data_IF_507905516115
#
_entry.id   IF_507905516115
#
_cell.length_a   1.000
_cell.length_b   1.000
_cell.length_c   1.000
_cell.angle_alpha   90.00
_cell.angle_beta   90.00
_cell.angle_gamma   90.00
#
_symmetry.space_group_name_H-M   'P 1'
#
loop_
_entity.id
_entity.type
_entity.pdbx_description
1 polymer ?
#
# COMPACT_ATOMS: atom_id res chain seq x y z
N UNK A 1 -27.00 13.96 -35.87
CA UNK A 1 -26.43 12.65 -34.63
C UNK A 1 -25.29 13.76 -34.04
N UNK A 2 -24.89 13.60 -32.63
CA UNK A 2 -24.20 14.51 -32.56
C UNK A 2 -22.84 14.00 -31.94
N UNK A 3 -21.73 14.89 -32.54
CA UNK A 3 -20.09 14.90 -32.49
C UNK A 3 -19.59 14.30 -30.74
N UNK A 4 -18.91 13.66 -31.11
CA UNK A 4 -18.19 13.29 -29.62
C UNK A 4 -17.50 14.69 -28.60
N UNK A 5 -17.85 15.68 -29.25
CA UNK A 5 -16.99 17.04 -28.44
C UNK A 5 -18.63 17.83 -28.13
N UNK A 6 -20.01 17.28 -28.46
CA UNK A 6 -21.28 17.75 -28.01
C UNK A 6 -21.74 16.79 -27.11
N UNK A 7 -21.05 15.44 -27.13
CA UNK A 7 -21.46 14.14 -25.85
C UNK A 7 -20.65 14.65 -24.76
N UNK A 8 -18.93 15.31 -24.81
CA UNK A 8 -18.33 15.91 -23.73
C UNK A 8 -18.77 17.11 -23.60
N UNK A 9 -19.33 17.97 -23.98
CA UNK A 9 -20.15 18.90 -23.05
C UNK A 9 -21.08 18.84 -22.58
N UNK A 10 -22.19 17.71 -22.98
CA UNK A 10 -22.94 17.37 -22.63
C UNK A 10 -22.60 16.45 -21.11
N UNK A 11 -21.65 15.52 -21.20
CA UNK A 11 -20.99 15.09 -20.04
C UNK A 11 -20.31 16.00 -18.67
N UNK A 12 -19.58 16.65 -19.09
CA UNK A 12 -19.02 17.51 -18.02
C UNK A 12 -20.46 18.64 -17.46
N UNK A 13 -21.04 18.71 -18.06
CA UNK A 13 -22.05 19.69 -17.46
C UNK A 13 -23.29 18.31 -16.45
N UNK A 14 -23.40 18.01 -16.78
CA UNK A 14 -23.57 16.29 -16.02
C UNK A 14 -23.08 16.35 -14.38
N UNK A 15 -21.40 15.92 -15.00
CA UNK A 15 -20.60 15.35 -13.86
C UNK A 15 -20.62 16.36 -13.40
N UNK A 16 -20.92 17.73 -13.15
CA UNK A 16 -20.29 19.25 -12.91
C UNK A 16 -21.66 19.24 -11.76
N UNK A 17 -23.07 18.24 -11.86
CA UNK A 17 -24.19 18.34 -11.04
C UNK A 17 -23.34 18.13 -9.80
N UNK A 18 -24.01 18.74 -8.45
CA UNK A 18 -23.20 18.25 -7.32
C UNK A 18 -24.61 17.73 -6.79
N UNK A 19 -24.07 17.04 -5.74
CA UNK A 19 -25.27 16.54 -4.64
C UNK A 19 -25.76 17.33 -4.03
N UNK A 20 -27.17 17.62 -3.42
CA UNK A 20 -27.37 18.85 -2.55
C UNK A 20 -26.62 18.84 -1.01
N UNK A 21 -26.35 19.81 -0.22
CA UNK A 21 -25.48 19.28 1.05
C UNK A 21 -24.47 20.33 1.50
N UNK A 22 -23.78 20.10 2.98
CA UNK A 22 -23.03 21.08 2.84
C UNK A 22 -21.88 20.40 2.40
N UNK A 23 -21.40 19.59 2.30
CA UNK A 23 -19.70 18.88 0.99
C UNK A 23 -19.93 19.17 -0.53
N UNK A 24 -21.01 19.33 -0.84
CA UNK A 24 -21.28 19.59 -2.90
C UNK A 24 -20.04 18.43 -3.25
N UNK A 25 -20.58 17.15 -2.65
CA UNK A 25 -20.09 16.31 -3.23
C UNK A 25 -20.44 15.84 -4.45
N UNK A 26 -19.70 15.11 -5.57
CA UNK A 26 -19.98 14.87 -6.71
C UNK A 26 -21.18 13.85 -6.63
N UNK A 27 -21.77 13.67 -7.76
CA UNK A 27 -22.96 12.43 -8.32
C UNK A 27 -21.81 11.36 -8.70
N UNK A 28 -21.17 11.26 -9.50
CA UNK A 28 -20.93 10.21 -10.20
C UNK A 28 -18.88 9.96 -10.35
N UNK A 29 -18.72 8.79 -9.94
CA UNK A 29 -17.19 8.82 -10.02
C UNK A 29 -16.67 8.88 -11.09
N UNK A 30 -17.41 7.79 -12.27
CA UNK A 30 -17.44 8.22 -13.51
C UNK A 30 -18.38 8.21 -14.06
N UNK A 31 -18.37 9.27 -15.65
CA UNK A 31 -19.36 9.64 -16.38
C UNK A 31 -18.52 9.58 -18.15
N UNK A 32 -19.24 8.56 -18.95
CA UNK A 32 -18.65 8.94 -20.21
C UNK A 32 -19.88 8.84 -21.29
N UNK A 33 -20.27 9.29 -22.26
CA UNK A 33 -21.48 9.53 -23.10
C UNK A 33 -20.61 9.53 -24.19
N UNK A 34 -21.28 7.96 -25.13
CA UNK A 34 -20.13 7.51 -26.26
C UNK A 34 -21.94 7.66 -27.24
N UNK A 35 -20.93 7.68 -28.71
CA UNK A 35 -22.08 7.06 -29.78
C UNK A 35 -21.73 5.71 -29.84
N UNK A 36 -23.29 5.21 -29.33
CA UNK A 36 -23.65 3.37 -29.69
C UNK A 36 -24.05 3.19 -30.45
N UNK A 37 -24.42 1.96 -31.36
CA UNK A 37 -24.36 1.00 -32.54
C UNK A 37 -25.78 1.70 -33.23
N UNK A 38 -25.82 1.78 -34.06
CA UNK A 38 -27.15 2.65 -35.11
C UNK A 38 -27.62 4.01 -34.15
N UNK A 39 -26.75 4.52 -33.90
CA UNK A 39 -27.24 5.90 -33.75
C UNK A 39 -28.06 5.64 -31.76
N UNK A 40 -28.19 5.06 -31.01
CA UNK A 40 -27.88 5.14 -29.68
C UNK A 40 -26.89 5.84 -29.67
N UNK A 41 -27.36 6.64 -27.75
CA UNK A 41 -26.63 7.49 -27.33
C UNK A 41 -26.02 6.36 -25.95
N UNK A 42 -25.06 5.88 -25.78
CA UNK A 42 -25.32 5.07 -24.71
C UNK A 42 -24.24 6.09 -23.17
N UNK A 43 -24.81 6.01 -22.35
CA UNK A 43 -24.28 6.83 -20.98
C UNK A 43 -23.76 5.45 -19.80
N UNK A 44 -22.52 6.34 -19.89
CA UNK A 44 -21.47 4.65 -19.01
C UNK A 44 -21.32 5.55 -17.99
N UNK A 45 -21.70 5.09 -17.12
CA UNK A 45 -21.53 5.43 -15.42
C UNK A 45 -20.69 4.72 -14.51
N UNK A 46 -20.72 5.47 -13.35
CA UNK A 46 -19.99 4.24 -12.35
C UNK A 46 -20.51 5.80 -10.76
N UNK A 47 -21.50 4.98 -9.53
CA UNK A 47 -21.60 5.82 -8.76
C UNK A 47 -20.63 6.05 -7.64
N UNK A 48 -20.83 7.23 -6.74
CA UNK A 48 -20.08 6.75 -5.48
C UNK A 48 -20.54 6.50 -4.31
N UNK A 49 -20.84 5.16 -4.08
CA UNK A 49 -22.03 4.80 -2.79
C UNK A 49 -21.32 5.80 -2.03
N UNK A 50 -20.94 5.93 -1.27
CA UNK A 50 -20.33 6.55 -0.45
C UNK A 50 -20.92 7.87 0.15
N UNK A 51 -20.87 8.93 -1.34
CA UNK A 51 -21.36 9.97 -1.35
C UNK A 51 -22.57 10.28 -1.22
N UNK A 52 -23.17 9.02 -2.18
CA UNK A 52 -24.83 9.00 -2.08
C UNK A 52 -25.37 8.66 -0.51
N UNK A 53 -24.55 7.86 -0.36
CA UNK A 53 -25.11 7.39 1.13
C UNK A 53 -24.93 8.61 2.58
N UNK A 54 -24.24 9.23 1.93
CA UNK A 54 -23.96 10.47 3.03
C UNK A 54 -24.48 11.81 2.66
N UNK A 55 -25.44 11.81 1.43
CA UNK A 55 -26.06 12.86 0.99
C UNK A 55 -27.84 12.16 1.60
N UNK A 56 -28.09 11.18 1.94
CA UNK A 56 -29.33 10.89 2.28
C UNK A 56 -30.55 10.81 1.08
N UNK A 57 -29.94 10.55 -0.22
CA UNK A 57 -30.64 10.46 -1.73
C UNK A 57 -30.96 8.91 -1.43
N UNK A 58 -32.24 8.41 -2.11
CA UNK A 58 -32.90 7.26 -2.18
C UNK A 58 -32.14 6.93 -3.44
N UNK A 59 -31.48 5.43 -3.55
CA UNK A 59 -30.47 5.41 -4.80
C UNK A 59 -31.12 5.08 -6.04
N UNK A 60 -30.92 6.19 -6.81
CA UNK A 60 -31.96 5.68 -8.39
C UNK A 60 -30.80 7.37 -8.92
N UNK A 61 -29.55 6.58 -9.50
CA UNK A 61 -28.20 7.27 -10.31
C UNK A 61 -29.11 6.96 -11.59
N UNK A 62 -29.69 6.36 -12.00
CA UNK A 62 -30.48 6.23 -13.56
C UNK A 62 -31.72 7.28 -13.39
N UNK A 63 -32.46 7.43 -12.91
CA UNK A 63 -33.62 7.97 -12.97
C UNK A 63 -32.81 9.98 -12.47
N UNK A 64 -31.68 10.07 -11.72
CA UNK A 64 -31.29 11.39 -11.81
C UNK A 64 -30.35 11.50 -13.30
N UNK A 65 -29.73 10.98 -13.92
CA UNK A 65 -29.27 10.88 -15.31
C UNK A 65 -30.22 10.73 -16.25
N UNK A 66 -31.48 10.21 -16.63
CA UNK A 66 -32.75 10.67 -17.28
C UNK A 66 -33.67 12.27 -16.76
N UNK A 67 -33.09 12.64 -15.50
CA UNK A 67 -33.42 13.57 -15.57
C UNK A 67 -32.73 14.95 -15.62
N UNK A 68 -31.44 14.82 -15.56
CA UNK A 68 -30.18 15.62 -16.31
C UNK A 68 -30.17 15.69 -18.18
N UNK A 69 -30.80 13.87 -18.58
CA UNK A 69 -30.73 14.65 -20.20
C UNK A 69 -32.43 15.05 -20.81
N UNK A 70 -33.41 15.04 -19.56
CA UNK A 70 -34.33 15.43 -20.25
C UNK A 70 -34.44 17.16 -20.68
N UNK A 71 -34.10 18.03 -20.38
CA UNK A 71 -33.55 19.28 -20.71
C UNK A 71 -32.01 19.27 -21.93
N UNK A 72 -32.14 18.55 -22.48
CA UNK A 72 -30.70 18.33 -23.35
C UNK A 72 -31.34 17.60 -24.93
N UNK A 73 -31.46 19.22 -26.05
CA UNK A 73 -32.04 19.03 -26.79
C UNK A 73 -31.80 17.36 -27.87
N UNK A 74 -31.78 16.28 -27.49
CA UNK A 74 -31.72 15.37 -28.33
C UNK A 74 -32.89 14.29 -28.83
N UNK A 75 -33.01 14.81 -30.28
CA UNK A 75 -34.39 14.97 -30.57
C UNK A 75 -34.45 13.67 -31.38
N UNK A 76 -35.18 12.31 -31.01
CA UNK A 76 -35.41 10.92 -31.77
C UNK A 76 -33.90 10.15 -31.49
N UNK A 77 -33.57 10.53 -30.67
CA UNK A 77 -32.08 9.68 -30.09
C UNK A 77 -32.25 8.91 -28.99
N UNK A 78 -32.47 7.53 -29.31
CA UNK A 78 -32.59 6.67 -28.56
C UNK A 78 -31.20 6.84 -26.83
N UNK A 79 -32.02 6.68 -25.83
CA UNK A 79 -30.08 6.81 -24.18
C UNK A 79 -30.46 5.54 -24.17
N UNK A 80 -29.38 4.86 -23.94
CA UNK A 80 -29.41 3.58 -23.14
C UNK A 80 -28.13 4.18 -21.53
N UNK A 81 -28.38 3.75 -20.74
CA UNK A 81 -27.68 3.78 -19.26
C UNK A 81 -27.35 2.62 -18.97
N UNK A 82 -25.91 2.98 -18.54
CA UNK A 82 -25.14 1.46 -18.44
C UNK A 82 -24.17 1.80 -17.23
N UNK A 83 -24.71 0.79 -16.33
CA UNK A 83 -23.66 1.16 -14.97
C UNK A 83 -22.40 0.14 -14.44
N UNK A 84 -21.49 0.63 -14.10
CA UNK A 84 -20.58 -0.26 -14.63
C UNK A 84 -20.02 -0.54 -12.56
N UNK A 85 -20.26 -1.78 -12.39
CA UNK A 85 -19.35 -2.13 -10.87
C UNK A 85 -17.83 -1.61 -10.78
N UNK A 86 -16.87 -0.81 -10.89
CA UNK A 86 -15.64 -0.56 -11.18
C UNK A 86 -14.53 -0.67 -10.40
N UNK A 87 -15.13 -1.64 -9.20
CA UNK A 87 -14.57 -2.41 -8.15
C UNK A 87 -14.27 -3.33 -8.39
N UNK A 88 -14.80 -4.61 -9.70
CA UNK A 88 -15.10 -5.97 -9.96
C UNK A 88 -14.35 -5.15 -11.24
N UNK A 89 -14.76 -4.83 -12.30
CA UNK A 89 -14.76 -5.01 -13.67
C UNK A 89 -13.70 -4.35 -14.33
N UNK A 90 -13.49 -3.08 -13.22
CA UNK A 90 -12.74 -2.28 -14.19
C UNK A 90 -13.62 -0.66 -14.76
N UNK A 91 -12.76 0.22 -15.04
CA UNK A 91 -13.75 0.78 -16.00
C UNK A 91 -13.79 0.81 -17.21
N UNK A 92 -14.58 0.32 -18.45
CA UNK A 92 -14.60 -0.25 -19.29
C UNK A 92 -14.14 0.59 -20.86
N UNK A 93 -14.36 2.36 -20.37
CA UNK A 93 -14.59 3.29 -21.25
C UNK A 93 -12.83 4.05 -21.47
N UNK A 94 -12.97 4.19 -22.71
CA UNK A 94 -11.57 5.02 -23.12
C UNK A 94 -11.52 6.09 -22.25
N UNK A 95 -10.40 6.26 -21.49
CA UNK A 95 -10.29 7.80 -20.34
C UNK A 95 -10.28 8.92 -20.87
N UNK A 96 -10.18 9.06 -22.07
CA UNK A 96 -10.30 10.63 -23.22
C UNK A 96 -12.02 10.70 -23.40
N UNK A 97 -12.41 9.67 -22.82
CA UNK A 97 -14.24 10.19 -22.92
C UNK A 97 -14.55 9.95 -21.60
N UNK A 98 -13.65 10.20 -20.79
CA UNK A 98 -14.47 9.92 -19.24
C UNK A 98 -13.83 11.25 -18.36
N UNK A 99 -12.37 11.35 -18.55
CA UNK A 99 -11.61 12.48 -17.73
C UNK A 99 -12.76 14.46 -18.33
N UNK A 100 -12.57 14.74 -16.88
CA UNK A 100 -13.42 15.93 -17.38
C UNK A 100 -12.03 17.21 -17.16
N UNK A 101 -10.85 16.78 -15.68
CA UNK A 101 -9.92 17.56 -15.73
C UNK A 101 -9.17 17.15 -15.21
N UNK A 102 -7.79 17.78 -15.12
CA UNK A 102 -6.45 16.91 -14.43
C UNK A 102 -7.00 16.52 -12.87
N UNK A 103 -7.21 17.32 -12.34
CA UNK A 103 -7.79 16.88 -10.98
C UNK A 103 -8.84 16.15 -10.65
N UNK A 104 -9.39 14.93 -11.85
CA UNK A 104 -10.07 14.41 -11.42
C UNK A 104 -8.85 12.99 -11.73
N UNK A 105 -8.20 13.07 -12.46
CA UNK A 105 -7.00 12.29 -12.83
C UNK A 105 -5.59 12.38 -12.62
N UNK A 106 -5.46 11.63 -11.13
CA UNK A 106 -4.21 11.57 -10.79
C UNK A 106 -3.25 11.15 -11.25
N UNK A 107 -2.12 11.88 -11.32
CA UNK A 107 -1.31 11.38 -12.58
C UNK A 107 0.02 10.30 -12.03
N UNK A 108 0.34 9.18 -12.40
CA UNK A 108 0.70 8.37 -12.28
C UNK A 108 1.95 8.30 -13.04
N UNK A 109 2.96 8.46 -13.08
CA UNK A 109 4.60 8.00 -13.31
C UNK A 109 5.27 6.64 -13.19
N UNK A 110 4.88 5.78 -14.47
CA UNK A 110 5.56 4.81 -14.33
C UNK A 110 6.91 4.67 -15.17
N UNK A 111 7.95 4.43 -14.36
CA UNK A 111 9.60 4.96 -14.54
C UNK A 111 10.16 4.24 -14.48
N UNK A 112 11.01 3.95 -15.10
CA UNK A 112 12.62 3.25 -15.25
C UNK A 112 13.89 3.81 -15.84
N UNK A 113 15.05 3.89 -14.58
CA UNK A 113 16.18 4.29 -14.91
C UNK A 113 17.36 3.44 -15.36
N UNK A 114 17.66 4.06 -16.84
CA UNK A 114 18.71 3.22 -17.55
C UNK A 114 20.01 3.73 -16.57
N UNK A 115 21.05 2.82 -17.02
CA UNK A 115 22.52 2.70 -16.28
C UNK A 115 22.84 4.15 -16.50
N UNK A 116 22.46 4.49 -17.50
CA UNK A 116 23.41 6.17 -17.86
C UNK A 116 22.81 7.49 -17.09
N UNK A 117 21.73 6.81 -15.94
CA UNK A 117 20.98 7.82 -14.84
C UNK A 117 19.65 8.56 -15.83
N UNK A 118 19.72 8.11 -17.36
CA UNK A 118 18.54 9.01 -17.87
C UNK A 118 17.22 8.01 -17.89
N UNK A 119 15.97 8.81 -17.60
CA UNK A 119 14.73 8.28 -17.20
C UNK A 119 13.75 8.04 -18.36
N UNK A 120 13.18 7.11 -18.48
CA UNK A 120 12.45 6.81 -19.71
C UNK A 120 11.00 5.93 -19.06
N UNK A 121 9.70 6.35 -19.70
CA UNK A 121 8.56 5.58 -18.78
C UNK A 121 7.30 6.64 -19.47
N UNK A 122 5.95 6.05 -18.79
CA UNK A 122 4.84 6.91 -19.25
C UNK A 122 4.15 7.33 -17.92
N UNK A 123 3.63 8.54 -18.19
CA UNK A 123 2.66 9.14 -17.65
C UNK A 123 1.71 8.45 -18.11
N UNK A 124 0.93 8.31 -16.83
CA UNK A 124 -0.28 7.45 -16.70
C UNK A 124 -1.54 8.06 -15.91
N UNK A 125 -2.44 7.91 -15.74
CA UNK A 125 -3.81 8.56 -15.05
C UNK A 125 -4.17 7.50 -14.18
N UNK A 126 -4.38 7.66 -13.00
CA UNK A 126 -4.98 6.86 -11.94
C UNK A 126 -6.78 7.30 -11.81
N UNK A 127 -7.23 6.41 -11.96
CA UNK A 127 -9.00 7.19 -11.99
C UNK A 127 -9.16 6.73 -10.45
N UNK A 128 -8.25 5.86 -9.89
CA UNK A 128 -8.28 5.40 -8.46
C UNK A 128 -7.25 5.98 -7.71
N UNK A 129 -6.89 5.33 -6.45
CA UNK A 129 -6.01 5.45 -5.72
C UNK A 129 -5.68 3.85 -5.56
N UNK A 130 -5.18 3.34 -7.20
CA UNK A 130 -5.13 2.25 -7.15
C UNK A 130 -4.02 1.54 -6.62
N UNK A 131 -3.83 0.01 -6.22
CA UNK A 131 -3.12 -0.73 -5.38
C UNK A 131 -1.85 -1.46 -6.66
N UNK A 132 -1.81 0.04 -7.51
CA UNK A 132 -0.77 -0.67 -8.75
C UNK A 132 0.27 -0.80 -8.52
N UNK A 133 0.65 0.31 -7.02
CA UNK A 133 2.24 0.17 -6.96
C UNK A 133 2.69 -1.18 -6.42
N UNK A 134 1.73 -2.29 -5.73
CA UNK A 134 2.28 -3.27 -4.96
C UNK A 134 1.77 -4.18 -6.22
N UNK A 135 0.94 -3.94 -7.30
CA UNK A 135 0.77 -5.02 -8.19
C UNK A 135 1.99 -5.40 -9.01
N UNK A 136 2.01 -4.14 -9.64
CA UNK A 136 3.07 -4.04 -10.29
C UNK A 136 4.89 -4.77 -9.74
N UNK A 137 5.33 -3.80 -8.68
CA UNK A 137 6.52 -3.98 -8.10
C UNK A 137 6.05 -6.30 -7.44
N UNK A 138 5.02 -6.33 -7.02
CA UNK A 138 5.19 -8.08 -6.74
C UNK A 138 4.72 -8.39 -8.00
N UNK A 139 5.05 -8.08 -8.99
CA UNK A 139 4.66 -9.10 -10.81
C UNK A 139 6.13 -8.93 -11.22
N UNK A 140 6.86 -7.77 -11.56
CA UNK A 140 7.63 -7.04 -12.05
C UNK A 140 8.73 -6.84 -11.00
N UNK A 141 9.38 -7.82 -10.47
CA UNK A 141 10.54 -7.40 -9.82
C UNK A 141 12.01 -7.46 -9.85
N UNK A 142 12.63 -8.20 -11.34
CA UNK A 142 13.56 -8.40 -11.88
C UNK A 142 13.96 -7.27 -12.73
N UNK A 143 14.75 -6.37 -13.32
CA UNK A 143 15.49 -6.04 -13.69
C UNK A 143 14.90 -5.32 -15.71
N UNK A 144 15.19 -6.92 -15.80
CA UNK A 144 14.42 -7.00 -17.62
C UNK A 144 13.14 -7.24 -17.39
N UNK A 145 12.19 -7.58 -16.44
CA UNK A 145 11.05 -7.87 -16.04
C UNK A 145 10.57 -6.06 -16.18
N UNK A 146 11.05 -5.34 -14.76
CA UNK A 146 10.84 -3.91 -14.86
C UNK A 146 11.20 -3.51 -16.38
N UNK A 147 11.85 -3.26 -17.19
CA UNK A 147 12.51 -2.59 -18.53
C UNK A 147 11.15 -3.31 -19.29
N UNK A 148 11.16 -4.67 -19.85
CA UNK A 148 10.01 -4.76 -20.39
C UNK A 148 8.44 -4.62 -19.83
N UNK A 149 8.62 -4.40 -18.73
CA UNK A 149 6.91 -3.98 -18.45
C UNK A 149 6.96 -2.29 -19.17
N UNK A 150 7.99 -1.58 -19.22
CA UNK A 150 8.16 -0.28 -19.16
C UNK A 150 8.02 0.11 -20.55
N UNK A 151 9.02 -0.45 -21.24
CA UNK A 151 8.85 -0.92 -22.56
C UNK A 151 7.46 -1.11 -23.49
N UNK A 152 6.81 -2.11 -22.80
CA UNK A 152 5.33 -2.21 -22.72
C UNK A 152 4.83 -0.95 -22.94
N UNK A 153 4.40 -0.85 -21.98
CA UNK A 153 3.92 0.41 -21.56
C UNK A 153 3.51 1.57 -22.65
N UNK A 154 4.69 2.06 -22.79
CA UNK A 154 5.16 2.77 -23.58
C UNK A 154 5.04 2.76 -25.59
N UNK A 155 4.75 1.44 -25.51
CA UNK A 155 3.96 0.76 -27.18
C UNK A 155 2.88 1.06 -27.05
N UNK A 156 1.77 1.34 -25.64
CA UNK A 156 0.73 0.90 -26.03
C UNK A 156 -0.01 2.62 -26.36
N UNK A 157 -1.33 2.57 -26.66
CA UNK A 157 -1.86 3.88 -27.82
C UNK A 157 -2.49 4.79 -26.59
N UNK A 158 -2.59 5.68 -26.72
CA UNK A 158 -2.76 6.81 -25.80
C UNK A 158 -4.27 6.02 -25.49
N UNK A 159 -4.79 6.59 -23.79
CA UNK A 159 -5.75 6.09 -23.47
C UNK A 159 -6.02 4.36 -23.05
N UNK A 160 -5.09 3.98 -23.79
CA UNK A 160 -4.67 2.33 -23.72
C UNK A 160 -4.90 1.62 -21.88
N UNK A 161 -5.30 0.72 -21.34
CA UNK A 161 -5.52 0.81 -19.95
C UNK A 161 -4.83 -0.30 -19.58
N UNK A 162 -4.17 -0.29 -18.73
CA UNK A 162 -2.90 -1.37 -18.01
C UNK A 162 -3.06 -0.85 -16.63
N UNK A 163 -3.12 -2.22 -15.88
CA UNK A 163 -3.50 -2.29 -14.27
C UNK A 163 -4.65 -1.12 -13.98
N UNK A 164 -5.59 -1.15 -14.77
CA UNK A 164 -6.41 0.06 -14.33
C UNK A 164 -5.89 1.44 -14.22
N UNK A 165 -4.50 1.53 -14.60
CA UNK A 165 -4.33 3.21 -15.16
C UNK A 165 -3.89 3.04 -16.61
N UNK A 166 -4.38 4.12 -16.72
CA UNK A 166 -4.72 4.71 -18.25
C UNK A 166 -3.67 5.62 -19.01
N UNK A 167 -3.21 4.86 -19.98
CA UNK A 167 -2.06 5.75 -20.81
C UNK A 167 -2.00 6.97 -21.26
N UNK A 168 -1.33 8.08 -20.77
CA UNK A 168 -1.81 9.49 -21.54
C UNK A 168 -0.74 10.05 -22.26
N UNK A 169 1.52 10.03 -21.74
CA UNK A 169 2.09 10.24 -22.56
C UNK A 169 3.39 9.42 -22.17
N UNK A 170 4.51 9.11 -23.46
CA UNK A 170 5.72 8.74 -23.13
C UNK A 170 6.27 10.15 -22.27
N UNK A 171 7.57 9.46 -21.58
CA UNK A 171 8.43 10.48 -20.55
C UNK A 171 9.70 10.01 -21.17
N UNK A 172 11.04 10.98 -21.48
CA UNK A 172 11.82 10.92 -21.60
C UNK A 172 12.57 11.84 -21.06
N UNK A 173 13.92 11.78 -20.06
CA UNK A 173 14.30 13.10 -19.18
C UNK A 173 15.58 12.24 -19.09
N UNK A 174 16.71 13.43 -18.89
CA UNK A 174 18.36 13.51 -18.74
C UNK A 174 18.40 12.61 -17.14
N UNK A 175 17.70 12.75 -16.27
CA UNK A 175 17.89 12.55 -15.17
C UNK A 175 16.15 12.48 -14.40
N UNK A 176 16.20 12.13 -12.82
CA UNK A 176 14.78 12.10 -12.49
C UNK A 176 14.22 13.37 -12.08
N UNK A 177 15.28 14.30 -11.35
CA UNK A 177 14.55 15.90 -11.52
C UNK A 177 14.32 16.46 -12.25
N UNK A 178 14.19 16.44 -13.91
CA UNK A 178 13.51 16.74 -15.04
C UNK A 178 12.61 15.83 -15.20
N UNK A 179 12.01 15.20 -14.67
CA UNK A 179 10.71 14.50 -14.53
C UNK A 179 10.14 15.29 -14.27
N UNK A 180 10.12 15.84 -13.17
CA UNK A 180 9.51 17.81 -12.64
C UNK A 180 8.87 18.64 -13.85
N UNK A 181 9.38 18.72 -15.05
CA UNK A 181 9.29 19.68 -16.00
C UNK A 181 8.53 19.18 -16.81
N UNK A 182 8.18 17.62 -16.97
CA UNK A 182 6.79 16.66 -17.53
C UNK A 182 5.61 16.23 -17.08
N UNK A 183 5.71 16.86 -15.78
CA UNK A 183 4.78 16.30 -14.91
C UNK A 183 3.80 17.69 -14.89
N UNK A 184 2.21 16.84 -14.59
CA UNK A 184 1.29 18.35 -14.67
C UNK A 184 1.84 19.58 -13.47
N UNK A 185 1.32 20.67 -13.79
CA UNK A 185 2.15 21.95 -13.66
C UNK A 185 1.18 22.64 -13.14
N UNK A 186 -0.22 22.40 -12.82
CA UNK A 186 -1.50 22.52 -11.69
C UNK A 186 -1.20 22.97 -10.56
N UNK A 187 -1.83 23.87 -9.93
CA UNK A 187 -1.25 23.89 -8.17
C UNK A 187 -2.22 23.00 -8.08
N UNK A 188 -1.11 22.60 -6.59
CA UNK A 188 -2.14 21.13 -5.63
C UNK A 188 -2.09 20.30 -6.06
N UNK A 189 -1.39 19.83 -7.60
CA UNK A 189 -1.87 18.59 -7.91
C UNK A 189 -0.53 17.72 -7.58
N UNK A 190 -0.82 16.68 -6.88
CA UNK A 190 0.29 15.58 -6.51
C UNK A 190 0.63 14.66 -7.73
N UNK A 191 1.18 13.96 -8.17
CA UNK A 191 1.62 13.05 -8.88
C UNK A 191 2.27 11.84 -8.05
N UNK A 192 1.75 10.05 -8.49
CA UNK A 192 2.15 9.50 -7.47
C UNK A 192 3.54 9.14 -8.60
N UNK A 193 4.77 8.73 -8.10
CA UNK A 193 5.98 8.47 -8.94
C UNK A 193 6.36 6.85 -8.61
N UNK A 194 6.19 6.04 -9.68
CA UNK A 194 6.72 4.83 -9.26
C UNK A 194 7.87 4.18 -10.52
N UNK A 195 9.01 4.48 -9.83
CA UNK A 195 10.46 4.37 -10.58
C UNK A 195 11.19 2.69 -10.66
N UNK A 196 11.16 2.39 -11.05
CA UNK A 196 12.21 1.28 -10.89
C UNK A 196 14.08 1.63 -11.27
N UNK A 197 14.24 1.61 -10.07
CA UNK A 197 15.96 2.19 -10.26
C UNK A 197 16.75 0.97 -9.70
N UNK A 198 18.13 0.82 -10.03
CA UNK A 198 18.85 -0.56 -10.43
C UNK A 198 18.09 -1.85 -10.21
N UNK A 199 17.90 -2.50 -8.97
CA UNK A 199 17.11 -3.74 -8.39
C UNK A 199 16.06 -3.84 -8.18
N UNK A 200 15.17 -2.87 -7.84
CA UNK A 200 14.26 -2.52 -7.07
C UNK A 200 13.47 -0.88 -7.29
N UNK A 201 11.65 -1.43 -6.95
CA UNK A 201 10.93 -0.25 -7.43
C UNK A 201 10.92 0.13 -6.05
N UNK A 202 10.69 2.15 -6.51
CA UNK A 202 10.81 2.95 -5.52
C UNK A 202 9.43 3.75 -5.72
N UNK A 203 8.66 4.10 -4.65
CA UNK A 203 7.59 4.84 -5.07
C UNK A 203 7.63 6.42 -4.42
N UNK A 204 7.51 7.77 -4.96
CA UNK A 204 7.08 9.12 -3.93
C UNK A 204 5.50 9.88 -4.20
N UNK A 205 5.45 10.01 -3.93
CA UNK A 205 4.09 11.32 -3.57
C UNK A 205 4.45 13.00 -4.11
N UNK A 206 4.80 13.40 -5.38
CA UNK A 206 5.29 14.50 -5.75
C UNK A 206 4.21 15.68 -6.16
N UNK A 207 4.51 17.19 -5.49
CA UNK A 207 4.07 17.93 -5.76
C UNK A 207 5.00 18.98 -6.47
N UNK A 208 4.95 19.62 -7.53
CA UNK A 208 6.31 19.84 -8.53
C UNK A 208 6.68 21.17 -7.80
N UNK A 209 5.53 22.08 -7.03
CA UNK A 209 5.68 23.48 -6.78
C UNK A 209 6.13 23.15 -5.25
N UNK A 210 6.03 21.92 -4.64
CA UNK A 210 6.64 21.58 -3.14
C UNK A 210 7.97 21.33 -2.77
N UNK A 211 8.39 20.72 -4.43
CA UNK A 211 9.45 20.12 -4.60
C UNK A 211 10.48 21.57 -4.95
N UNK A 212 9.99 22.22 -5.30
CA UNK A 212 10.78 23.57 -6.11
C UNK A 212 10.90 24.39 -4.71
N UNK A 213 9.92 24.64 -3.93
CA UNK A 213 9.71 25.66 -2.96
C UNK A 213 10.73 24.89 -1.53
N UNK A 214 11.12 23.52 -1.60
CA UNK A 214 11.59 23.55 -0.47
C UNK A 214 12.92 22.87 -1.05
N UNK A 215 13.78 23.31 -2.98
CA UNK A 215 15.05 22.79 -2.72
C UNK A 215 15.48 21.52 -2.82
N UNK A 216 14.28 20.32 -2.48
CA UNK A 216 14.72 19.24 -2.21
C UNK A 216 14.61 18.30 -3.29
N UNK A 217 15.61 17.31 -3.09
CA UNK A 217 15.54 16.39 -4.04
C UNK A 217 14.00 15.58 -4.24
N UNK A 218 13.81 14.79 -5.14
CA UNK A 218 12.63 13.84 -4.79
C UNK A 218 13.11 12.60 -4.36
N UNK A 219 12.29 12.51 -2.78
CA UNK A 219 12.45 11.41 -1.74
C UNK A 219 11.63 10.25 -2.53
N UNK A 220 12.91 9.12 -2.23
CA UNK A 220 11.99 8.00 -3.61
C UNK A 220 11.90 7.03 -2.09
N UNK A 221 10.43 6.36 -2.09
CA UNK A 221 10.88 5.60 -0.94
C UNK A 221 10.45 4.11 -1.40
N UNK A 222 11.38 2.80 -0.96
CA UNK A 222 11.59 1.61 -1.44
C UNK A 222 9.87 1.18 -1.13
N UNK A 223 9.79 0.47 -2.04
CA UNK A 223 7.98 -0.20 -2.48
C UNK A 223 7.98 -1.30 -1.44
N UNK A 224 9.22 -2.39 -1.54
CA UNK A 224 9.51 -3.34 -1.32
C UNK A 224 9.38 -3.37 0.62
N UNK A 225 9.64 -2.54 1.18
CA UNK A 225 10.45 -2.15 2.55
C UNK A 225 8.99 -1.20 2.76
N UNK A 226 8.33 -0.46 2.16
CA UNK A 226 7.64 0.38 2.94
C UNK A 226 6.08 -1.54 2.69
N UNK A 227 5.46 -1.80 1.64
CA UNK A 227 4.46 -2.40 1.72
C UNK A 227 5.11 -4.09 1.37
N UNK A 228 5.73 -4.75 1.51
CA UNK A 228 6.00 -6.30 1.75
C UNK A 228 6.51 -6.79 -0.06
N UNK A 229 6.88 -5.79 -1.14
CA UNK A 229 6.14 -6.52 -1.78
C UNK A 229 7.74 -6.97 -2.73
N UNK A 230 7.63 -8.17 -3.38
CA UNK A 230 8.48 -9.05 -4.11
C UNK A 230 9.75 -8.55 -4.20
N UNK A 231 11.00 -8.80 -4.24
CA UNK A 231 12.06 -8.28 -4.02
C UNK A 231 13.17 -9.23 -5.42
N UNK A 232 14.07 -8.52 -6.10
CA UNK A 232 14.84 -8.78 -7.05
C UNK A 232 15.51 -9.67 -6.54
N UNK A 233 15.94 -10.60 -7.62
CA UNK A 233 17.35 -11.91 -6.70
C UNK A 233 18.63 -10.91 -6.42
N UNK A 234 18.98 -9.64 -7.34
CA UNK A 234 19.94 -9.16 -6.77
C UNK A 234 19.91 -8.11 -5.21
N UNK A 235 19.23 -7.62 -5.37
CA UNK A 235 18.09 -7.15 -3.82
C UNK A 235 18.87 -8.15 -2.76
N UNK A 236 17.41 -9.20 -3.06
CA UNK A 236 17.99 -10.35 -1.78
C UNK A 236 18.80 -10.49 -1.53
N UNK A 237 20.20 -11.05 -2.32
CA UNK A 237 21.24 -11.46 -2.01
C UNK A 237 22.29 -10.28 -1.57
N UNK A 238 21.47 -9.13 -1.17
CA UNK A 238 22.73 -8.03 -0.93
C UNK A 238 21.99 -7.72 0.51
N UNK A 239 21.08 -8.17 0.39
CA UNK A 239 20.08 -8.04 2.11
C UNK A 239 20.86 -8.92 2.91
N UNK A 240 21.03 -10.08 2.42
CA UNK A 240 21.79 -11.19 3.34
C UNK A 240 21.12 -12.28 3.76
N UNK A 241 21.60 -13.21 3.99
CA UNK A 241 20.63 -14.63 4.09
C UNK A 241 20.22 -15.08 5.72
N UNK A 242 19.65 -15.87 5.84
CA UNK A 242 19.20 -16.19 7.32
C UNK A 242 20.63 -16.66 8.30
N UNK A 243 21.28 -17.50 7.35
CA UNK A 243 22.39 -17.91 8.23
C UNK A 243 23.49 -16.62 8.35
N UNK A 244 23.44 -15.67 7.70
CA UNK A 244 24.07 -14.57 8.06
C UNK A 244 23.78 -13.85 10.03
N UNK A 245 22.19 -14.20 9.65
CA UNK A 245 21.53 -13.55 10.86
C UNK A 245 21.93 -14.15 11.79
N UNK A 246 21.61 -15.76 11.91
CA UNK A 246 22.19 -16.97 12.61
C UNK A 246 23.32 -17.08 13.11
N UNK A 247 24.43 -16.12 11.93
CA UNK A 247 25.87 -16.39 12.96
C UNK A 247 26.01 -15.00 13.38
N UNK A 248 24.88 -13.94 13.68
CA UNK A 248 25.12 -13.08 15.25
C UNK A 248 24.47 -13.19 16.32
N UNK A 249 24.32 -14.46 16.24
CA UNK A 249 23.97 -15.23 18.08
C UNK A 249 22.95 -14.65 18.56
N UNK A 250 22.11 -14.56 17.37
CA UNK A 250 20.75 -14.20 18.11
C UNK A 250 20.26 -15.83 18.99
N UNK A 251 19.74 -15.93 19.80
CA UNK A 251 19.53 -16.48 21.10
C UNK A 251 18.24 -17.98 19.88
N UNK A 252 18.79 -18.92 20.46
CA UNK A 252 18.08 -20.15 19.44
C UNK A 252 17.08 -21.07 20.59
N UNK A 253 15.76 -20.22 20.20
CA UNK A 253 14.77 -21.38 21.04
C UNK A 253 14.15 -22.96 20.15
N UNK A 254 13.43 -23.59 21.31
CA UNK A 254 12.70 -24.20 20.59
C UNK A 254 11.56 -24.50 20.50
N UNK A 255 11.61 -24.88 19.23
CA UNK A 255 9.80 -25.07 18.40
C UNK A 255 8.72 -25.35 19.56
N UNK A 256 9.37 -25.92 20.17
CA UNK A 256 8.60 -26.19 21.21
C UNK A 256 7.58 -25.34 22.03
N UNK A 257 8.76 -24.34 22.80
CA UNK A 257 7.95 -23.34 23.19
C UNK A 257 6.80 -22.18 21.97
N UNK A 258 7.03 -22.40 20.93
CA UNK A 258 5.74 -21.93 20.20
C UNK A 258 4.96 -22.76 20.07
N UNK A 259 4.61 -24.00 19.83
CA UNK A 259 3.70 -24.90 19.97
C UNK A 259 3.03 -24.88 21.35
N UNK A 260 3.62 -24.33 22.38
CA UNK A 260 3.12 -24.83 23.58
C UNK A 260 2.26 -23.33 23.78
N UNK A 261 3.24 -22.12 23.04
CA UNK A 261 2.06 -20.81 23.39
C UNK A 261 1.04 -21.46 22.31
N UNK A 262 1.15 -21.49 21.07
CA UNK A 262 -0.02 -21.82 20.61
C UNK A 262 -1.13 -22.53 21.03
N UNK A 263 -0.58 -23.21 21.89
CA UNK A 263 -1.53 -24.47 22.86
C UNK A 263 -2.26 -23.83 23.49
N UNK A 264 -2.24 -22.71 24.39
CA UNK A 264 -2.42 -21.94 25.13
C UNK A 264 -3.03 -20.70 25.18
N UNK A 265 -2.82 -20.17 23.55
CA UNK A 265 -3.57 -19.26 22.70
C UNK A 265 -4.89 -19.04 23.03
N UNK A 266 -5.30 -17.96 23.20
CA UNK A 266 -6.93 -17.49 23.60
C UNK A 266 -7.46 -16.66 22.46
N UNK A 267 -8.15 -16.21 22.02
CA UNK A 267 -8.90 -15.63 21.03
C UNK A 267 -8.85 -14.24 21.84
N UNK A 268 -8.45 -13.68 20.12
CA UNK A 268 -8.37 -11.99 20.59
C UNK A 268 -9.19 -10.76 20.35
N UNK A 269 -10.24 -11.54 20.73
CA UNK A 269 -12.24 -10.43 20.83
C UNK A 269 -11.82 -10.12 22.35
N UNK A 270 -12.54 -8.92 22.14
CA UNK A 270 -12.57 -8.16 23.77
C UNK A 270 -11.64 -8.13 24.42
N UNK A 271 -10.52 -8.13 24.35
CA UNK A 271 -9.30 -7.88 24.72
C UNK A 271 -9.18 -6.57 25.95
N UNK A 272 -9.57 -6.22 27.36
CA UNK A 272 -9.42 -5.05 27.81
C UNK A 272 -8.03 -4.22 27.26
N UNK A 273 -7.60 -3.39 27.33
CA UNK A 273 -6.63 -2.57 26.85
C UNK A 273 -5.41 -2.32 28.14
N UNK A 274 -4.50 -2.79 27.89
CA UNK A 274 -3.40 -3.34 29.02
C UNK A 274 -3.21 -4.66 29.82
N UNK A 275 -4.28 -5.22 28.92
CA UNK A 275 -4.05 -6.75 29.53
C UNK A 275 -3.35 -8.30 28.36
N UNK A 276 -2.97 -7.50 27.64
CA UNK A 276 -2.34 -8.27 26.62
C UNK A 276 -1.02 -8.94 27.24
N UNK A 277 -0.19 -8.26 28.01
CA UNK A 277 1.03 -8.71 28.48
C UNK A 277 1.11 -9.96 29.57
N UNK A 278 -0.36 -9.84 30.23
CA UNK A 278 -0.52 -11.44 31.04
C UNK A 278 -1.48 -12.19 30.86
N UNK A 279 -1.18 -12.24 29.34
CA UNK A 279 -1.94 -13.68 28.21
C UNK A 279 -1.05 -14.86 28.47
N UNK A 280 -1.68 -15.89 28.65
CA UNK A 280 -0.63 -17.07 28.91
C UNK A 280 0.58 -17.31 27.92
N UNK A 281 -0.37 -17.10 26.23
CA UNK A 281 0.76 -17.74 25.40
C UNK A 281 1.88 -16.33 24.98
N UNK A 282 1.33 -15.33 25.59
CA UNK A 282 2.44 -13.94 25.59
C UNK A 282 3.55 -14.49 27.17
N UNK A 283 2.71 -14.67 28.21
CA UNK A 283 4.02 -15.12 29.38
C UNK A 283 4.35 -15.94 29.58
N UNK A 284 3.97 -17.01 28.49
CA UNK A 284 4.79 -18.34 28.28
C UNK A 284 6.00 -18.43 27.26
N UNK A 285 5.91 -17.63 26.23
CA UNK A 285 7.43 -16.90 25.33
C UNK A 285 8.36 -16.09 26.14
N UNK A 286 7.72 -15.09 27.14
CA UNK A 286 8.62 -14.09 27.82
C UNK A 286 9.10 -14.78 29.13
N UNK A 287 8.20 -15.56 30.01
CA UNK A 287 8.80 -16.23 30.71
C UNK A 287 10.34 -17.46 30.41
N UNK A 288 9.62 -18.11 29.14
CA UNK A 288 11.22 -18.66 28.34
C UNK A 288 12.09 -17.92 28.37
N UNK A 289 12.25 -16.78 27.65
CA UNK A 289 12.93 -15.79 27.01
C UNK A 289 13.82 -15.45 28.55
N UNK A 290 13.33 -14.80 29.58
CA UNK A 290 14.09 -14.56 30.78
C UNK A 290 14.60 -15.55 31.15
N UNK A 291 14.24 -16.57 31.15
CA UNK A 291 14.47 -18.16 31.64
C UNK A 291 16.29 -18.53 31.27
N UNK A 292 16.54 -18.11 29.88
CA UNK A 292 17.20 -18.60 29.56
C UNK A 292 18.38 -18.11 29.02
N UNK A 293 17.88 -16.13 28.40
CA UNK A 293 18.49 -15.18 28.57
C UNK A 293 19.70 -15.40 29.06
N UNK A 294 20.75 -15.34 28.30
CA UNK A 294 22.40 -15.11 28.80
C UNK A 294 22.81 -14.22 29.69
N UNK A 295 21.94 -13.09 29.32
CA UNK A 295 22.05 -11.74 29.81
C UNK A 295 21.02 -11.13 30.92
N UNK A 296 20.37 -12.45 31.01
CA UNK A 296 19.08 -11.99 32.32
C UNK A 296 18.19 -10.94 31.50
N UNK A 297 18.30 -11.02 30.57
CA UNK A 297 17.20 -9.93 30.40
C UNK A 297 15.20 -10.38 30.16
N UNK A 298 15.09 -9.29 30.83
CA UNK A 298 13.39 -9.97 31.00
C UNK A 298 12.46 -9.24 30.34
N UNK A 299 11.48 -9.50 29.46
CA UNK A 299 10.81 -8.89 28.38
C UNK A 299 9.48 -9.06 28.64
N UNK A 300 8.64 -8.53 28.57
CA UNK A 300 7.21 -8.33 28.92
C UNK A 300 6.10 -8.88 27.65
N UNK A 301 6.60 -8.04 26.31
CA UNK A 301 5.76 -8.55 24.89
C UNK A 301 7.46 -8.75 24.15
N UNK A 302 6.43 -8.95 22.96
CA UNK A 302 7.80 -9.84 21.90
C UNK A 302 6.58 -9.64 20.88
N UNK A 303 7.68 -8.84 19.53
CA UNK A 303 7.11 -8.62 17.76
C UNK A 303 7.75 -10.52 17.41
N UNK A 304 6.37 -10.74 16.86
CA UNK A 304 7.01 -12.06 15.89
C UNK A 304 7.22 -11.34 14.01
N UNK A 305 8.20 -11.97 13.92
CA UNK A 305 8.12 -12.18 12.31
C UNK A 305 8.62 -13.54 11.86
N UNK A 306 8.10 -13.69 10.66
CA UNK A 306 8.24 -14.98 9.87
C UNK A 306 9.06 -14.75 8.72
N UNK A 307 10.49 -15.41 8.70
CA UNK A 307 11.07 -15.96 7.53
C UNK A 307 10.45 -15.92 6.08
N UNK A 308 10.59 -15.00 5.10
CA UNK A 308 10.41 -15.15 4.14
C UNK A 308 11.32 -15.70 2.97
N UNK A 309 11.56 -16.62 2.58
CA UNK A 309 12.72 -17.33 2.07
C UNK A 309 12.82 -16.94 0.61
N UNK A 310 11.78 -16.40 -0.01
CA UNK A 310 11.84 -15.92 -1.17
C UNK A 310 12.46 -14.69 -1.15
N UNK A 311 12.29 -13.67 -0.52
CA UNK A 311 12.90 -11.83 -0.27
C UNK A 311 13.56 -12.01 0.72
N UNK A 312 14.19 -12.85 1.75
CA UNK A 312 15.47 -12.91 2.01
C UNK A 312 15.28 -11.78 3.36
N UNK A 313 13.61 -11.38 3.57
CA UNK A 313 13.43 -10.78 5.33
C UNK A 313 12.92 -11.58 5.73
N UNK A 314 12.42 -10.60 6.83
CA UNK A 314 11.58 -11.29 7.99
C UNK A 314 10.41 -10.40 8.01
N UNK A 315 8.85 -11.61 7.81
CA UNK A 315 7.36 -10.48 7.36
C UNK A 315 6.99 -10.26 8.63
N UNK A 316 6.35 -9.15 8.83
CA UNK A 316 5.97 -8.65 10.20
C UNK A 316 4.73 -10.37 10.34
N UNK A 317 4.04 -10.37 11.03
CA UNK A 317 3.06 -11.40 11.88
C UNK A 317 1.73 -10.20 11.77
N UNK A 318 2.32 -9.16 11.85
CA UNK A 318 1.14 -7.56 12.12
C UNK A 318 1.24 -7.26 10.29
N UNK A 319 0.27 -6.60 9.80
CA UNK A 319 0.41 -5.91 8.82
C UNK A 319 0.70 -4.45 8.99
N UNK A 320 0.45 -3.85 10.59
CA UNK A 320 1.04 -2.68 10.66
C UNK A 320 2.37 -2.31 11.43
N UNK A 321 3.20 -3.52 11.37
CA UNK A 321 4.49 -3.45 11.66
C UNK A 321 5.03 -3.42 10.35
N UNK A 322 6.32 -3.09 10.18
CA UNK A 322 7.21 -2.50 9.10
C UNK A 322 8.46 -3.99 9.04
N UNK A 323 8.47 -4.64 7.59
CA UNK A 323 9.47 -5.02 7.01
C UNK A 323 10.41 -5.10 7.98
N UNK A 324 11.51 -6.24 8.59
CA UNK A 324 12.81 -5.91 8.92
C UNK A 324 13.59 -7.11 8.01
N UNK A 325 14.72 -6.08 8.01
CA UNK A 325 15.87 -6.79 6.83
C UNK A 325 16.91 -7.48 7.95
N UNK A 326 17.29 -8.40 7.16
CA UNK A 326 18.71 -9.33 7.95
C UNK A 326 19.51 -8.34 8.71
N UNK A 327 20.16 -6.97 7.77
CA UNK A 327 20.70 -6.32 8.28
C UNK A 327 20.13 -5.85 9.55
N UNK A 328 18.82 -5.58 9.50
CA UNK A 328 18.27 -4.38 10.81
C UNK A 328 18.55 -5.83 11.94
N UNK A 329 17.99 -6.76 11.58
CA UNK A 329 17.57 -7.51 12.80
C UNK A 329 18.75 -8.09 13.19
N UNK A 330 20.24 -8.01 12.45
CA UNK A 330 21.64 -8.42 12.85
C UNK A 330 22.37 -7.31 13.66
N UNK A 331 21.69 -6.03 13.95
CA UNK A 331 21.96 -4.91 13.94
C UNK A 331 21.45 -4.70 16.24
N UNK A 332 22.56 -4.59 16.94
CA UNK A 332 21.99 -4.27 18.37
C UNK A 332 21.14 -2.74 17.93
N UNK A 333 20.27 -2.02 18.78
CA UNK A 333 19.56 -3.71 19.99
C UNK A 333 18.88 -4.83 19.59
N UNK A 334 18.32 -4.84 18.46
CA UNK A 334 17.40 -5.92 17.72
C UNK A 334 18.51 -7.48 17.83
N UNK A 335 19.41 -7.43 17.57
CA UNK A 335 20.07 -9.18 17.71
C UNK A 335 20.10 -9.70 19.01
N UNK A 336 20.47 -8.50 19.88
CA UNK A 336 20.44 -8.91 21.50
C UNK A 336 19.25 -9.36 22.14
N UNK A 337 18.28 -8.59 21.62
CA UNK A 337 17.13 -8.89 22.30
C UNK A 337 16.18 -9.96 20.86
N UNK A 338 16.70 -10.33 20.81
CA UNK A 338 15.99 -11.01 19.83
C UNK A 338 15.92 -13.11 20.00
N UNK A 339 15.46 -13.99 19.57
CA UNK A 339 15.48 -15.33 19.80
C UNK A 339 14.67 -15.71 18.22
N UNK A 340 15.34 -16.96 17.36
CA UNK A 340 15.02 -17.48 16.38
C UNK A 340 14.47 -18.93 16.83
N UNK A 341 13.78 -19.32 16.08
CA UNK A 341 13.36 -21.08 16.18
C UNK A 341 13.18 -21.56 14.91
N UNK A 342 13.54 -23.01 14.65
CA UNK A 342 14.04 -23.28 13.44
C UNK A 342 13.28 -24.96 13.98
N UNK A 343 13.06 -25.59 12.47
CA UNK A 343 12.17 -27.06 13.03
C UNK A 343 12.15 -27.33 11.85
N UNK A 344 12.36 -28.55 11.01
CA UNK A 344 12.72 -28.87 9.92
C UNK A 344 10.85 -29.35 9.40
N UNK A 345 10.21 -28.80 7.92
CA UNK A 345 8.95 -28.96 7.92
C UNK A 345 8.14 -28.02 8.68
N UNK A 346 8.77 -26.53 9.23
CA UNK A 346 7.74 -25.60 10.19
C UNK A 346 8.28 -24.20 9.40
N UNK A 347 7.04 -23.09 9.79
CA UNK A 347 7.89 -22.05 9.26
C UNK A 347 9.14 -21.47 10.01
N UNK A 348 10.59 -20.54 9.86
CA UNK A 348 11.56 -20.17 10.32
C UNK A 348 10.74 -19.01 11.32
N UNK A 349 10.81 -18.54 12.37
CA UNK A 349 10.28 -17.80 12.68
C UNK A 349 11.34 -17.20 14.03
N UNK A 350 11.11 -15.48 13.92
CA UNK A 350 12.36 -14.55 15.09
C UNK A 350 11.01 -13.92 15.84
N UNK A 351 11.71 -13.94 16.70
CA UNK A 351 10.98 -12.80 17.84
C UNK A 351 11.84 -11.86 18.06
N UNK A 352 11.53 -10.77 18.32
CA UNK A 352 12.21 -9.70 19.20
C UNK A 352 11.05 -8.99 19.96
N UNK A 353 12.59 -9.17 21.82
CA UNK A 353 11.76 -8.56 22.58
C UNK A 353 11.32 -7.54 23.15
N UNK A 354 10.82 -7.21 23.58
CA UNK A 354 10.68 -5.60 24.40
C UNK A 354 9.86 -5.51 25.89
N UNK A 355 10.08 -4.44 26.82
CA UNK A 355 9.81 -4.07 27.67
C UNK A 355 8.48 -3.98 27.91
N UNK A 356 7.66 -4.00 28.66
CA UNK A 356 6.31 -3.67 28.63
C UNK A 356 5.69 -1.96 29.08
N UNK A 357 4.32 -1.99 29.22
CA UNK A 357 4.05 -0.63 29.69
C UNK A 357 4.72 -0.22 31.02
N UNK A 358 4.48 -0.86 31.49
CA UNK A 358 4.86 0.01 32.59
C UNK A 358 6.70 0.66 32.71
N UNK A 359 7.48 0.60 31.40
CA UNK A 359 8.76 0.83 31.62
C UNK A 359 8.85 2.19 30.41
N UNK A 360 7.36 2.23 29.70
CA UNK A 360 7.56 3.37 28.97
C UNK A 360 7.41 4.54 29.16
N UNK A 361 7.84 5.40 28.23
CA UNK A 361 8.04 6.82 29.27
C UNK A 361 7.14 7.56 28.11
N UNK A 362 6.04 8.92 28.38
CA UNK A 362 5.74 9.96 27.94
C UNK A 362 6.22 11.07 27.89
N UNK A 363 6.42 11.65 27.19
CA UNK A 363 6.31 13.10 27.00
C UNK A 363 5.91 13.82 25.70
N UNK A 364 5.24 15.15 26.11
CA UNK A 364 4.44 15.38 24.81
C UNK A 364 3.30 14.76 24.13
N UNK A 365 2.39 13.88 24.97
CA UNK A 365 1.67 13.19 24.12
C UNK A 365 2.55 12.17 23.29
N UNK A 366 3.35 11.87 23.19
CA UNK A 366 4.32 10.90 22.19
C UNK A 366 4.82 9.68 23.43
N UNK A 367 4.70 8.70 23.57
CA UNK A 367 5.42 7.57 24.36
C UNK A 367 5.87 6.78 23.60
N UNK A 368 7.46 6.42 24.35
CA UNK A 368 8.93 6.02 23.74
C UNK A 368 8.88 4.55 24.22
N UNK A 369 8.93 3.51 23.81
CA UNK A 369 8.98 2.05 23.90
C UNK A 369 10.33 1.77 24.09
N UNK A 370 10.65 0.12 24.85
CA UNK A 370 12.37 -0.13 24.89
C UNK A 370 12.12 -1.60 24.49
N UNK A 371 13.18 -1.91 24.19
CA UNK A 371 13.80 -3.09 23.58
C UNK A 371 14.22 -3.79 24.86
N UNK A 372 13.94 -5.07 24.71
CA UNK A 372 14.29 -6.01 26.26
C UNK A 372 15.62 -5.68 27.52
N UNK A 373 16.60 -5.18 26.59
CA UNK A 373 17.93 -4.99 26.86
C UNK A 373 17.69 -3.31 27.78
N UNK A 374 16.78 -2.74 27.63
CA UNK A 374 16.38 -1.09 27.93
C UNK A 374 16.69 -0.09 27.08
N UNK A 375 17.27 -0.47 26.05
CA UNK A 375 17.80 0.74 24.94
C UNK A 375 15.87 1.33 24.06
N UNK A 376 16.02 2.25 23.90
CA UNK A 376 14.69 3.22 22.99
C UNK A 376 14.59 2.63 21.52
N UNK A 377 13.19 2.12 22.03
CA UNK A 377 13.33 1.30 20.65
C UNK A 377 12.04 2.19 19.54
N UNK A 378 11.11 2.58 19.97
CA UNK A 378 10.41 3.40 18.88
C UNK A 378 9.44 4.51 19.76
N UNK A 379 8.98 5.55 19.06
CA UNK A 379 8.04 6.92 19.26
C UNK A 379 6.53 6.36 19.04
N UNK A 380 5.87 6.53 19.89
CA UNK A 380 4.25 6.69 19.28
C UNK A 380 3.62 7.71 19.98
N UNK A 381 2.77 8.39 18.80
CA UNK A 381 1.89 9.77 18.92
C UNK A 381 0.54 9.49 19.71
N UNK A 382 1.00 8.76 21.04
CA UNK A 382 -0.28 8.48 21.69
C UNK A 382 0.37 8.55 23.31
N UNK A 383 -0.15 8.79 24.43
CA UNK A 383 -0.05 8.90 25.69
C UNK A 383 -0.47 7.54 25.84
N UNK A 384 0.66 6.75 26.85
CA UNK A 384 1.02 5.82 27.90
C UNK A 384 -0.62 4.86 27.52
N UNK A 385 -1.32 5.93 28.14
CA UNK A 385 -2.69 5.11 28.60
C UNK A 385 -3.10 4.14 27.40
N UNK A 386 -3.34 5.13 26.21
CA UNK A 386 -4.11 4.50 24.83
C UNK A 386 -2.52 3.44 24.31
N UNK A 387 -1.77 3.15 24.94
CA UNK A 387 -0.18 2.32 24.30
C UNK A 387 -0.72 1.05 24.73
N UNK A 388 -0.91 -0.24 23.93
CA UNK A 388 -0.93 -1.59 24.14
C UNK A 388 0.01 -2.65 23.58
N UNK A 389 0.82 -2.54 23.06
CA UNK A 389 2.02 -3.20 22.60
C UNK A 389 1.80 -4.99 22.53
N UNK A 390 1.85 -5.18 23.62
CA UNK A 390 1.94 -6.58 23.28
C UNK A 390 0.56 -7.01 22.93
N UNK A 391 -0.44 -6.40 22.40
CA UNK A 391 -1.68 -6.66 21.21
C UNK A 391 -0.57 -7.43 19.84
N UNK A 392 0.26 -6.83 19.48
CA UNK A 392 0.83 -7.36 18.39
C UNK A 392 1.97 -9.09 18.74
N UNK A 393 2.20 -9.03 20.38
CA UNK A 393 2.72 -10.13 20.66
C UNK A 393 1.56 -11.48 20.52
N UNK A 394 -0.22 -11.45 20.85
CA UNK A 394 -1.00 -11.93 20.44
C UNK A 394 -1.30 -12.22 19.44
N UNK A 395 -1.26 -10.84 17.93
CA UNK A 395 -1.54 -11.31 16.76
C UNK A 395 -0.40 -12.27 16.19
N UNK A 396 0.46 -11.83 16.50
CA UNK A 396 1.50 -12.36 16.03
C UNK A 396 1.80 -13.90 16.17
N UNK A 397 1.45 -14.67 17.54
CA UNK A 397 1.10 -15.69 17.75
C UNK A 397 -0.13 -16.63 17.01
N UNK A 398 -1.16 -15.96 16.68
CA UNK A 398 -2.03 -16.04 16.28
C UNK A 398 -1.54 -16.69 14.81
N UNK A 399 -1.09 -15.64 13.78
CA UNK A 399 -0.29 -15.87 12.68
C UNK A 399 0.84 -16.87 12.62
N UNK A 400 1.34 -17.52 13.72
CA UNK A 400 2.35 -18.37 13.60
C UNK A 400 1.38 -19.59 13.95
N UNK A 401 0.62 -19.85 14.01
CA UNK A 401 -0.76 -20.95 14.22
C UNK A 401 -1.77 -21.15 13.08
N UNK A 402 -1.45 -19.87 12.09
CA UNK A 402 -2.13 -20.05 10.93
C UNK A 402 -0.97 -20.81 10.19
N UNK A 403 0.22 -19.96 10.28
CA UNK A 403 1.26 -20.62 9.19
C UNK A 403 2.05 -21.85 9.34
N UNK A 404 1.49 -22.41 10.43
CA UNK A 404 2.07 -23.70 10.94
C UNK A 404 0.78 -25.07 10.00
N UNK A 405 -0.37 -24.24 10.04
CA UNK A 405 -1.59 -25.17 9.49
C UNK A 405 -1.32 -24.99 8.17
N UNK A 406 -0.61 -24.47 7.25
CA UNK A 406 -0.88 -23.73 5.99
C UNK A 406 0.44 -24.48 5.43
N UNK A 407 1.02 -25.37 6.06
CA UNK A 407 2.43 -25.44 5.43
C UNK A 407 1.89 -27.58 4.70
N UNK A 408 2.22 -27.80 3.90
CA UNK A 408 1.43 -28.86 2.92
C UNK A 408 2.26 -30.25 3.70
#
# INVERSE_FOLDING_TARGET
MLDQKELNAIRDKIFDSRLPGPLSQRKFRFLAITSGHEGVIEVHFAYSPSAWNRAGVTLDPVGHLKSAFADIPMRGTHVEYVEHDVTKEGWPIAWGLTAKSALDNLPYALLYENDDGSICGTLMRDPHISDAVVHIANKFAEPHEAKALVDQVRTMEKDAEFFSLYVDRNINASALEEVLNVLPQESGVSTYMLVYRKDEWFFAIVNKQDVEKRGAYIRLNSVADVHGTKLSKNRAEKLGSLETFLGKTPLRGDYQVLLDAVSVMEPYIDIPMGYCESRPSVKNITNWYGAINPFRLKADLFRVYIWDEENHLFAPADPEEPLITVAQMSTPPIVTCSAVFQKEGMPTVALVFYKGREHNKTTNGVTQTFFANGEPAWEIGLENEAVDEAYYSLMGIHKVAEAIKTQP
#
